data_IF_411187312079
#
_entry.id   IF_411187312079
#
_cell.length_a   1.000
_cell.length_b   1.000
_cell.length_c   1.000
_cell.angle_alpha   90.00
_cell.angle_beta   90.00
_cell.angle_gamma   90.00
#
_symmetry.space_group_name_H-M   'P 1'
#
loop_
_entity.id
_entity.type
_entity.pdbx_description
1 polymer ?
#
# COMPACT_ATOMS: atom_id res chain seq x y z
N UNK A 1 11.54 -15.76 -5.10
CA UNK A 1 11.55 -14.70 -5.34
C UNK A 1 10.62 -13.76 -5.43
N UNK A 2 9.99 -12.89 -4.34
CA UNK A 2 9.00 -12.40 -4.94
C UNK A 2 9.23 -11.39 -5.67
N UNK A 3 8.48 -11.38 -6.77
CA UNK A 3 8.50 -9.99 -7.62
C UNK A 3 7.63 -8.41 -7.46
N UNK A 4 8.05 -7.71 -7.23
CA UNK A 4 7.25 -6.14 -6.81
C UNK A 4 6.74 -6.34 -7.70
N UNK A 5 5.04 -4.84 -7.71
CA UNK A 5 4.22 -5.15 -9.22
C UNK A 5 4.45 -3.76 -9.54
N UNK A 6 5.22 -3.22 -9.11
CA UNK A 6 5.53 -1.89 -9.46
C UNK A 6 6.83 -1.97 -10.03
N UNK A 7 6.81 -1.77 -11.87
CA UNK A 7 7.31 -1.82 -12.61
C UNK A 7 8.16 -1.18 -13.42
N UNK A 8 8.15 0.27 -12.94
CA UNK A 8 9.48 1.56 -13.34
C UNK A 8 10.10 1.63 -11.90
N UNK A 9 11.23 2.30 -11.72
CA UNK A 9 12.04 2.81 -10.68
C UNK A 9 11.55 4.49 -10.13
N UNK A 10 10.89 4.82 -10.80
CA UNK A 10 10.12 5.61 -10.25
C UNK A 10 8.42 5.51 -8.88
N UNK A 11 8.09 4.75 -9.91
CA UNK A 11 6.92 4.22 -8.79
C UNK A 11 7.26 3.43 -7.38
N UNK A 12 8.35 2.61 -7.29
CA UNK A 12 8.76 1.65 -6.49
C UNK A 12 9.87 2.95 -5.69
N UNK A 13 10.13 3.88 -6.11
CA UNK A 13 10.88 5.33 -5.37
C UNK A 13 9.83 5.70 -4.28
N UNK A 14 8.65 6.34 -4.80
CA UNK A 14 7.59 6.89 -4.54
C UNK A 14 7.23 5.77 -3.52
N UNK A 15 6.70 4.29 -3.80
CA UNK A 15 6.04 3.50 -2.87
C UNK A 15 7.36 3.42 -1.61
N UNK A 16 7.93 3.33 -1.64
CA UNK A 16 9.52 3.53 -0.53
C UNK A 16 9.33 4.77 0.40
N UNK A 17 9.38 5.64 -0.43
CA UNK A 17 9.38 6.83 0.74
C UNK A 17 7.93 6.97 1.07
N UNK A 18 6.45 6.55 0.84
CA UNK A 18 5.73 6.60 1.76
C UNK A 18 5.48 5.34 2.46
N UNK A 19 6.31 4.19 2.27
CA UNK A 19 6.17 3.27 3.57
C UNK A 19 7.00 3.93 4.76
N UNK A 20 8.14 4.37 3.69
CA UNK A 20 8.96 5.22 5.43
C UNK A 20 8.11 5.90 5.97
N UNK A 21 7.69 6.73 5.56
CA UNK A 21 6.84 7.93 6.04
C UNK A 21 5.74 7.09 7.44
N UNK A 22 5.45 6.20 6.84
CA UNK A 22 4.22 5.12 8.02
C UNK A 22 5.17 4.66 8.80
N UNK A 23 6.19 3.84 8.41
CA UNK A 23 6.50 3.26 9.85
C UNK A 23 7.51 4.79 10.79
N UNK A 24 7.46 6.05 10.29
CA UNK A 24 7.85 6.96 11.20
C UNK A 24 6.42 7.84 11.56
N UNK A 25 5.35 7.02 11.40
CA UNK A 25 3.78 8.00 11.97
C UNK A 25 3.92 9.49 11.03
N UNK A 26 4.92 9.35 10.15
CA UNK A 26 4.56 10.79 9.81
C UNK A 26 4.05 11.11 8.05
N UNK A 27 3.32 9.88 7.51
CA UNK A 27 2.18 10.24 6.55
C UNK A 27 1.09 10.65 6.32
N UNK A 28 0.56 11.50 5.33
CA UNK A 28 -1.02 12.05 4.86
C UNK A 28 -1.82 11.01 4.65
N UNK A 29 -3.05 11.58 4.52
CA UNK A 29 -3.81 10.88 3.60
C UNK A 29 -3.44 11.14 2.06
N UNK A 30 -3.02 12.34 1.63
CA UNK A 30 -2.57 12.42 0.59
C UNK A 30 -1.57 11.73 -0.03
N UNK A 31 -0.04 11.13 0.56
CA UNK A 31 0.67 9.55 0.89
C UNK A 31 0.13 8.48 0.46
N UNK A 32 -0.75 8.07 1.63
CA UNK A 32 -1.90 7.47 1.75
C UNK A 32 -2.99 7.20 0.10
N UNK A 33 -3.40 8.38 -0.95
CA UNK A 33 -4.33 8.23 -1.74
C UNK A 33 -2.78 7.87 -3.28
N UNK A 34 -2.13 8.74 -3.14
CA UNK A 34 -0.64 8.51 -3.66
C UNK A 34 -0.36 6.98 -4.32
N UNK A 35 -0.40 6.21 -2.97
CA UNK A 35 -0.28 4.93 -2.37
C UNK A 35 -1.03 4.26 -3.58
N UNK A 36 -2.30 4.41 -2.88
CA UNK A 36 -3.30 3.58 -3.52
C UNK A 36 -3.63 3.41 -5.46
N UNK A 37 -3.44 5.19 -5.38
CA UNK A 37 -3.23 5.33 -7.07
C UNK A 37 -2.34 4.51 -7.68
N UNK A 38 -1.09 4.78 -7.22
CA UNK A 38 0.18 3.43 -7.50
C UNK A 38 -0.09 2.12 -7.74
N UNK A 39 -0.56 1.33 -6.53
CA UNK A 39 -1.08 0.04 -6.69
C UNK A 39 -2.40 -0.05 -7.30
N UNK A 40 -3.66 0.79 -7.62
CA UNK A 40 -4.58 0.52 -8.66
C UNK A 40 -4.31 0.43 -10.25
N UNK A 41 -3.34 1.67 -10.09
CA UNK A 41 -2.66 1.37 -11.65
C UNK A 41 -2.62 -0.22 -12.10
N UNK A 42 -1.90 -0.46 -11.17
CA UNK A 42 -1.22 -2.29 -11.22
C UNK A 42 -2.06 -2.99 -11.08
N UNK A 43 -3.40 -2.95 -10.97
CA UNK A 43 -4.46 -3.73 -10.42
C UNK A 43 -4.30 -5.02 -10.83
N UNK A 44 -4.39 -4.89 -12.52
CA UNK A 44 -4.28 -6.27 -13.10
C UNK A 44 -3.65 -7.31 -13.03
N UNK A 45 -2.22 -6.64 -12.15
CA UNK A 45 -1.09 -7.56 -12.10
C UNK A 45 -1.31 -8.24 -10.63
N UNK A 46 -2.51 -7.80 -10.19
CA UNK A 46 -2.49 -8.49 -8.37
C UNK A 46 -3.26 -9.55 -8.89
N UNK A 47 -3.03 -10.94 -7.49
CA UNK A 47 -3.85 -11.88 -7.73
C UNK A 47 -5.11 -11.78 -6.89
N UNK A 48 -5.76 -13.07 -7.01
CA UNK A 48 -7.12 -12.66 -5.96
C UNK A 48 -6.71 -12.23 -4.30
N UNK A 49 -5.51 -12.63 -3.85
CA UNK A 49 -5.62 -12.59 -2.52
C UNK A 49 -4.98 -11.05 -2.64
N UNK A 50 -4.08 -9.75 -3.38
CA UNK A 50 -3.92 -9.23 -3.37
C UNK A 50 -4.76 -7.71 -3.37
N UNK A 51 -5.76 -8.37 -4.18
CA UNK A 51 -6.99 -7.60 -4.68
C UNK A 51 -7.83 -7.75 -3.77
N UNK A 52 -7.97 -7.93 -2.63
CA UNK A 52 -8.73 -8.56 -1.25
C UNK A 52 -8.39 -7.79 -0.59
N UNK A 53 -6.76 -7.99 0.02
CA UNK A 53 -5.95 -7.13 1.05
C UNK A 53 -6.30 -5.69 0.40
N UNK A 54 -6.18 -5.46 -1.21
CA UNK A 54 -5.98 -4.06 -1.64
C UNK A 54 -7.43 -3.46 -0.89
N UNK A 55 -9.05 -4.20 -1.32
CA UNK A 55 -9.80 -3.94 -0.58
C UNK A 55 -9.94 -3.26 0.99
N UNK A 56 -9.68 -4.34 1.79
CA UNK A 56 -9.29 -4.55 2.97
C UNK A 56 -8.51 -3.37 3.25
N UNK A 57 -7.56 -2.59 2.98
CA UNK A 57 -6.57 -1.38 2.80
C UNK A 57 -7.35 -0.51 2.75
N UNK A 58 -8.51 -0.35 1.63
CA UNK A 58 -9.53 0.49 1.23
C UNK A 58 -10.23 1.19 2.08
N UNK A 59 -10.77 -0.17 2.75
CA UNK A 59 -12.18 -0.53 4.09
C UNK A 59 -11.53 0.35 5.43
N UNK A 60 -10.14 -0.73 6.02
CA UNK A 60 -9.87 0.10 7.09
C UNK A 60 -9.39 1.83 6.92
N UNK A 61 -8.99 2.25 5.63
CA UNK A 61 -8.19 3.60 5.57
C UNK A 61 -9.75 4.32 5.57
N UNK A 62 -10.59 4.04 5.12
CA UNK A 62 -12.09 4.81 5.45
C UNK A 62 -12.76 4.66 6.63
N UNK A 63 -12.59 3.57 7.04
CA UNK A 63 -13.87 3.09 8.60
C UNK A 63 -12.95 3.67 9.72
N UNK A 64 -11.47 3.70 9.77
CA UNK A 64 -10.62 4.15 10.78
C UNK A 64 -10.46 5.49 10.76
N UNK A 65 -10.64 6.17 11.72
CA UNK A 65 -9.93 7.63 12.08
C UNK A 65 -8.84 7.90 11.81
N UNK A 66 -8.41 8.62 11.20
CA UNK A 66 -6.55 8.63 11.20
C UNK A 66 -5.92 8.79 12.30
N UNK A 67 -6.39 8.99 13.89
CA UNK A 67 -5.79 9.15 14.48
C UNK A 67 -5.52 7.91 15.30
N UNK A 68 -6.52 7.09 15.13
CA UNK A 68 -6.58 5.61 15.70
C UNK A 68 -6.23 4.21 14.65
N UNK A 69 -5.52 5.10 13.40
CA UNK A 69 -4.70 4.30 12.25
C UNK A 69 -3.21 3.93 13.36
N UNK A 70 -2.94 2.87 13.61
CA UNK A 70 -1.48 2.57 13.81
C UNK A 70 -1.01 2.16 11.96
N UNK A 71 0.48 2.29 12.21
CA UNK A 71 1.47 2.38 11.34
C UNK A 71 1.39 1.09 10.68
N UNK A 72 1.63 -0.14 11.84
CA UNK A 72 2.07 -1.52 11.64
C UNK A 72 0.57 -2.00 10.95
N UNK A 73 -0.45 -1.63 11.05
CA UNK A 73 -1.49 -2.64 10.44
C UNK A 73 -1.44 -2.09 9.25
N UNK A 74 -1.40 -0.73 8.85
CA UNK A 74 -1.34 0.04 7.36
C UNK A 74 -0.13 -0.70 6.51
N UNK A 75 1.27 -1.15 7.43
CA UNK A 75 2.43 -1.20 6.44
C UNK A 75 2.10 -2.80 6.17
N UNK A 76 2.08 -3.56 7.09
CA UNK A 76 1.31 -4.99 6.89
C UNK A 76 0.18 -5.24 5.55
N UNK A 77 -0.85 -4.43 5.22
CA UNK A 77 -1.48 -4.30 4.56
C UNK A 77 -1.46 -3.60 2.68
N UNK A 78 -0.10 -3.27 3.31
CA UNK A 78 0.21 -2.08 2.30
C UNK A 78 1.90 -3.20 1.37
N UNK A 79 2.16 -4.12 2.64
CA UNK A 79 3.33 -4.52 2.11
C UNK A 79 2.91 -5.89 1.25
N UNK A 80 1.89 -6.47 1.47
CA UNK A 80 1.48 -8.00 0.85
C UNK A 80 0.92 -6.99 -0.37
N UNK A 81 0.46 -6.24 -0.66
CA UNK A 81 -0.56 -5.47 -1.58
C UNK A 81 0.75 -4.98 -2.73
N UNK A 82 2.14 -4.93 -2.39
CA UNK A 82 3.38 -4.47 -2.71
C UNK A 82 3.89 -5.79 -4.04
N UNK A 83 3.67 -6.78 -2.84
CA UNK A 83 5.23 -8.05 -3.27
C UNK A 83 3.94 -9.46 -4.02
N UNK A 84 4.44 -9.46 -5.31
CA UNK A 84 3.67 -10.49 -5.64
C UNK A 84 3.62 -11.63 -5.13
N UNK A 85 2.68 -12.69 -4.56
CA UNK A 85 2.65 -14.02 -4.07
C UNK A 85 3.31 -15.11 -5.24
N UNK A 86 3.52 -16.14 -4.68
CA UNK A 86 4.37 -16.96 -4.94
C UNK A 86 3.37 -18.01 -6.59
#
# INVERSE_FOLDING_TARGET
>A
MNKTILNNKSEYRQANIIRLKIKENTYTNNDLAILLGLIKRNAEKLDVSQRKQLCELGQFLFAVERQERLPEDILDLVDIVLVKGE
#
